data_IF_379828795462
#
_entry.id   IF_379828795462
#
_cell.length_a   1.000
_cell.length_b   1.000
_cell.length_c   1.000
_cell.angle_alpha   90.00
_cell.angle_beta   90.00
_cell.angle_gamma   90.00
#
_symmetry.space_group_name_H-M   'P 1'
#
loop_
_entity.id
_entity.type
_entity.pdbx_description
1 polymer ?
#
# COMPACT_ATOMS: atom_id res chain seq x y z
N UNK A 1 11.94 -23.60 10.26
CA UNK A 1 11.03 -22.92 9.01
C UNK A 1 10.27 -23.80 8.63
N UNK A 2 9.30 -24.17 9.32
CA UNK A 2 8.13 -25.15 8.68
C UNK A 2 7.47 -24.58 7.41
N UNK A 3 7.37 -25.88 6.48
CA UNK A 3 7.10 -25.72 5.33
C UNK A 3 5.74 -25.32 5.15
N UNK A 4 5.45 -24.16 4.62
CA UNK A 4 4.16 -23.47 4.53
C UNK A 4 3.76 -24.42 2.72
N UNK A 5 2.45 -24.59 2.57
CA UNK A 5 1.97 -24.85 1.47
C UNK A 5 0.86 -23.86 1.25
N UNK A 6 1.28 -23.18 -0.34
CA UNK A 6 0.92 -22.48 -0.53
C UNK A 6 -0.19 -22.39 -2.01
N UNK A 7 0.29 -23.76 -2.32
CA UNK A 7 -0.73 -24.38 -3.70
C UNK A 7 -1.42 -25.75 -3.30
N UNK A 8 -2.54 -25.70 -3.44
CA UNK A 8 -3.03 -27.44 -3.22
C UNK A 8 -2.50 -28.24 -4.70
N UNK A 9 -1.99 -29.55 -4.16
CA UNK A 9 -1.20 -30.39 -4.50
C UNK A 9 -2.12 -30.70 -5.79
N UNK A 10 -3.54 -30.99 -5.54
CA UNK A 10 -4.11 -32.05 -6.46
C UNK A 10 -4.94 -31.14 -7.36
N UNK A 11 -5.65 -29.91 -7.59
CA UNK A 11 -5.48 -29.01 -8.81
C UNK A 11 -4.96 -27.90 -8.81
N UNK A 12 -4.03 -27.72 -8.13
CA UNK A 12 -2.91 -26.43 -8.58
C UNK A 12 -3.52 -25.04 -7.88
N UNK A 13 -4.60 -24.83 -7.00
CA UNK A 13 -5.46 -23.95 -6.53
C UNK A 13 -4.49 -23.22 -5.90
N UNK A 14 -4.76 -22.15 -5.76
CA UNK A 14 -3.97 -21.27 -4.13
C UNK A 14 -4.75 -21.73 -3.15
N UNK A 15 -3.69 -22.19 -1.83
CA UNK A 15 -4.17 -22.20 -0.45
C UNK A 15 -4.64 -21.06 -0.09
N UNK A 16 -5.83 -21.17 1.07
CA UNK A 16 -6.10 -20.13 2.09
C UNK A 16 -5.30 -19.39 2.50
N UNK A 17 -4.19 -19.66 2.36
CA UNK A 17 -2.80 -19.22 3.06
C UNK A 17 -2.38 -18.17 1.79
N UNK A 18 -2.59 -18.80 0.88
CA UNK A 18 -1.71 -18.09 -0.69
C UNK A 18 -3.01 -16.79 -0.64
N UNK A 19 -3.94 -17.42 -0.60
CA UNK A 19 -5.19 -16.27 -0.74
C UNK A 19 -5.34 -15.10 0.09
N UNK A 20 -4.88 -15.25 1.43
CA UNK A 20 -4.61 -14.51 2.75
C UNK A 20 -3.68 -13.68 2.51
N UNK A 21 -2.20 -13.83 1.81
CA UNK A 21 -1.25 -13.53 1.31
C UNK A 21 -1.75 -12.30 0.46
N UNK A 22 -2.10 -12.96 -0.77
CA UNK A 22 -2.45 -11.75 -2.10
C UNK A 22 -3.26 -10.86 -1.35
N UNK A 23 -4.47 -11.35 -0.74
CA UNK A 23 -5.23 -10.31 -0.10
C UNK A 23 -4.50 -9.31 0.76
N UNK A 24 -3.58 -9.76 1.55
CA UNK A 24 -2.78 -8.35 2.26
C UNK A 24 -2.15 -7.59 1.13
N UNK A 25 -1.54 -7.90 0.27
CA UNK A 25 -0.44 -7.47 -0.67
C UNK A 25 -2.20 -6.30 -1.33
N UNK A 26 -2.47 -6.61 -1.38
CA UNK A 26 -4.13 -5.73 -2.37
C UNK A 26 -4.23 -4.70 -1.31
N UNK A 27 -4.59 -5.15 -0.17
CA UNK A 27 -4.92 -4.04 0.60
C UNK A 27 -4.06 -3.08 1.52
N UNK A 28 -2.70 -3.48 0.71
CA UNK A 28 -1.65 -2.16 0.94
C UNK A 28 -1.39 -1.52 0.53
N UNK A 29 -1.64 -1.99 -1.20
CA UNK A 29 -1.90 -0.97 -2.33
C UNK A 29 -3.13 -0.32 -2.33
N UNK A 30 -4.25 -0.54 -1.83
CA UNK A 30 -5.82 -0.46 -1.63
C UNK A 30 -5.64 1.60 -0.54
N UNK A 31 -4.58 0.93 0.76
CA UNK A 31 -4.10 1.90 1.52
C UNK A 31 -3.15 2.90 1.18
N UNK A 32 -2.52 2.51 0.16
CA UNK A 32 -1.50 3.88 -0.51
C UNK A 32 -2.44 4.66 -1.45
N UNK A 33 -3.24 4.47 -1.84
CA UNK A 33 -3.94 5.18 -2.92
C UNK A 33 -4.94 5.79 -1.89
N UNK A 34 -5.44 4.99 -1.02
CA UNK A 34 -6.29 6.27 -0.02
C UNK A 34 -5.76 7.17 0.41
N UNK A 35 -4.57 7.15 0.56
CA UNK A 35 -3.25 7.77 1.63
C UNK A 35 -2.92 8.84 0.39
N UNK A 36 -2.80 9.10 -0.86
CA UNK A 36 -2.62 9.39 -1.71
C UNK A 36 -0.94 9.61 -1.85
N UNK A 37 -0.46 8.40 -0.92
CA UNK A 37 0.90 7.93 -0.78
C UNK A 37 1.05 7.01 -2.28
N UNK A 38 2.56 7.74 -3.24
CA UNK A 38 3.28 6.89 -4.48
C UNK A 38 4.27 6.30 -3.79
N UNK A 39 4.37 4.97 -3.64
CA UNK A 39 5.43 4.34 -3.43
C UNK A 39 6.49 4.33 -3.99
N UNK A 40 6.35 3.91 -5.26
CA UNK A 40 7.96 3.98 -6.43
C UNK A 40 8.28 2.97 -6.52
N UNK A 41 8.55 2.34 -5.24
CA UNK A 41 9.30 1.06 -5.21
C UNK A 41 8.32 -0.60 -5.21
N UNK A 42 7.36 -0.78 -5.57
CA UNK A 42 6.80 -2.14 -5.49
C UNK A 42 7.23 -2.68 -6.15
N UNK A 43 7.86 -3.84 -5.38
CA UNK A 43 8.42 -4.98 -5.70
C UNK A 43 8.42 -6.13 -4.70
N UNK A 44 8.43 -7.17 -5.49
CA UNK A 44 8.54 -8.80 -4.40
C UNK A 44 9.39 -8.46 -2.92
N UNK A 45 10.74 -8.06 -3.53
CA UNK A 45 11.87 -8.07 -2.14
C UNK A 45 11.11 -7.20 -0.86
N UNK A 46 10.11 -6.55 -1.40
CA UNK A 46 9.73 -4.83 -0.43
C UNK A 46 8.05 -5.78 0.17
N UNK A 47 7.77 -7.27 -0.27
CA UNK A 47 6.72 -7.29 0.25
C UNK A 47 7.05 -8.62 1.36
N UNK A 48 7.04 -8.32 2.52
CA UNK A 48 7.54 -8.97 3.33
C UNK A 48 6.19 -9.98 3.92
N UNK A 49 6.92 -11.13 3.84
CA UNK A 49 5.99 -12.32 5.06
C UNK A 49 6.60 -12.92 6.01
N UNK A 50 5.10 -12.95 7.26
CA UNK A 50 6.14 -13.32 8.04
C UNK A 50 4.79 -13.89 9.01
N UNK A 51 5.06 -14.81 10.29
CA UNK A 51 4.02 -15.63 10.55
C UNK A 51 3.88 -15.06 12.12
N UNK A 52 2.37 -14.42 12.11
CA UNK A 52 1.93 -13.97 13.48
C UNK A 52 2.23 -15.30 14.63
N UNK A 53 2.30 -14.61 15.92
CA UNK A 53 3.32 -15.38 16.95
C UNK A 53 2.80 -16.89 17.08
N UNK A 54 1.93 -17.30 16.78
CA UNK A 54 1.12 -18.86 16.99
C UNK A 54 1.65 -19.81 15.94
N UNK A 55 2.46 -19.33 14.62
CA UNK A 55 2.95 -19.75 13.49
C UNK A 55 1.73 -20.72 12.52
N UNK A 56 0.79 -20.52 12.71
CA UNK A 56 -0.76 -20.81 11.81
C UNK A 56 -0.96 -19.83 10.88
N UNK A 57 -0.78 -18.56 11.21
CA UNK A 57 -1.45 -17.47 9.73
C UNK A 57 0.00 -16.61 9.32
N UNK A 58 0.05 -16.08 8.24
CA UNK A 58 1.13 -15.95 7.63
C UNK A 58 0.21 -14.61 7.26
N UNK A 59 1.14 -13.49 7.01
CA UNK A 59 0.66 -12.34 7.16
C UNK A 59 1.65 -11.45 5.73
N UNK A 60 1.65 -10.88 4.87
CA UNK A 60 2.09 -10.11 4.32
C UNK A 60 2.15 -8.69 4.34
N UNK A 61 2.79 -7.61 4.37
CA UNK A 61 3.09 -6.01 4.53
C UNK A 61 4.21 -5.80 3.28
N UNK A 62 3.84 -4.79 3.02
CA UNK A 62 4.11 -3.55 2.30
C UNK A 62 5.55 -2.91 2.61
N UNK A 63 6.52 -2.56 2.65
CA UNK A 63 8.00 -2.15 3.46
C UNK A 63 9.07 -1.55 2.66
N UNK A 64 9.80 -0.93 3.08
CA UNK A 64 10.32 0.45 2.14
C UNK A 64 9.91 1.12 1.28
N UNK A 65 9.66 1.95 2.57
CA UNK A 65 9.00 3.52 2.01
C UNK A 65 9.91 5.04 1.64
N UNK A 66 11.04 4.53 1.34
CA UNK A 66 12.34 5.56 1.08
C UNK A 66 11.97 6.02 0.06
N UNK A 67 11.29 5.77 -0.95
CA UNK A 67 11.40 6.58 -2.07
C UNK A 67 9.83 7.29 -2.01
N UNK A 68 8.95 6.60 -0.61
CA UNK A 68 7.68 7.54 -1.07
C UNK A 68 7.46 9.14 -1.24
N UNK A 69 6.24 9.26 -1.94
CA UNK A 69 5.74 10.71 -1.94
C UNK A 69 4.38 10.56 -2.18
N UNK A 70 3.96 11.90 -1.27
CA UNK A 70 2.39 12.28 -1.71
C UNK A 70 2.08 13.13 -2.98
N UNK A 71 1.29 12.31 -3.39
CA UNK A 71 0.21 13.06 -4.83
C UNK A 71 -0.37 14.64 -5.01
N UNK A 72 -0.10 14.94 -3.57
CA UNK A 72 -0.50 16.46 -2.92
C UNK A 72 0.67 17.10 -3.29
N UNK A 73 1.90 16.98 -3.82
CA UNK A 73 3.00 17.99 -3.59
C UNK A 73 3.10 18.62 -5.37
N UNK A 74 2.15 18.45 -6.37
CA UNK A 74 1.89 19.53 -6.87
C UNK A 74 1.84 20.89 -6.72
N UNK A 75 2.41 21.99 -6.92
CA UNK A 75 2.07 23.09 -6.72
C UNK A 75 0.90 23.91 -6.72
N UNK A 76 -0.69 24.19 -6.35
CA UNK A 76 -1.26 24.43 -7.15
C UNK A 76 -1.52 25.71 -7.64
N UNK A 77 -1.83 25.45 -8.87
CA UNK A 77 -1.67 26.49 -10.22
C UNK A 77 -1.92 28.23 -9.32
N UNK A 78 -0.76 28.56 -9.52
CA UNK A 78 -0.46 30.43 -8.68
C UNK A 78 -1.49 31.11 -9.03
N UNK A 79 -2.83 30.71 -9.78
CA UNK A 79 -4.01 31.80 -9.94
C UNK A 79 -5.33 31.56 -9.03
N UNK A 80 -5.23 31.09 -8.25
CA UNK A 80 -5.93 30.96 -6.72
C UNK A 80 -5.52 32.00 -5.66
N UNK A 81 -4.54 32.77 -5.63
CA UNK A 81 -3.92 33.69 -4.77
C UNK A 81 -4.43 35.13 -4.82
N UNK A 82 -5.61 35.29 -6.36
CA UNK A 82 -5.96 36.73 -6.68
C UNK A 82 -7.69 36.78 -6.28
N UNK A 83 -8.21 36.38 -5.36
CA UNK A 83 -9.28 37.24 -5.67
C UNK A 83 -9.76 36.89 -3.56
N UNK A 84 -9.61 37.96 -3.08
CA UNK A 84 -10.60 39.25 -2.42
C UNK A 84 -9.98 39.67 -1.36
N UNK A 85 -10.56 40.93 -1.25
CA UNK A 85 -10.25 42.23 -0.68
C UNK A 85 -8.66 43.00 -1.04
N UNK A 86 -8.61 44.17 -1.37
CA UNK A 86 -9.58 45.14 -0.62
C UNK A 86 -10.53 46.29 -1.31
N UNK A 87 -11.29 46.95 -0.13
CA UNK A 87 -11.70 48.33 -0.26
C UNK A 87 -13.43 48.00 0.61
N UNK A 88 -12.68 48.80 1.76
CA UNK A 88 -13.60 49.63 2.41
C UNK A 88 -13.69 50.92 1.86
N UNK A 89 -14.69 51.72 1.19
CA UNK A 89 -14.27 52.77 1.37
C UNK A 89 -15.72 53.18 2.31
N UNK A 90 -15.67 54.51 3.03
CA UNK A 90 -16.91 55.28 3.55
C UNK A 90 -18.08 55.76 3.33
#
# INVERSE_FOLDING_TARGET
>A
MTRCQLWERHDGSPSPTLLGIIKDVIDSFTCLQEHGVLHHNITLHNILIFSNGNGEELCAKLADFSLCSLLSDDPLPTNMAQRSNPRLTD
#
